data_IF_903115372469
#
_entry.id   IF_903115372469
#
_cell.length_a   1.000
_cell.length_b   1.000
_cell.length_c   1.000
_cell.angle_alpha   90.00
_cell.angle_beta   90.00
_cell.angle_gamma   90.00
#
_symmetry.space_group_name_H-M   'P 1'
#
loop_
_entity.id
_entity.type
_entity.pdbx_description
1 polymer ?
#
# COMPACT_ATOMS: atom_id res chain seq x y z
N UNK A 1 -16.23 9.63 28.85
CA UNK A 1 -16.93 10.24 27.89
C UNK A 1 -17.57 9.20 27.07
N UNK A 2 -18.45 8.27 27.31
CA UNK A 2 -19.73 7.88 26.23
C UNK A 2 -19.27 7.74 25.02
N UNK A 3 -19.00 7.71 23.99
CA UNK A 3 -19.08 7.64 22.84
C UNK A 3 -20.27 7.51 22.60
N UNK A 4 -21.34 8.17 22.37
CA UNK A 4 -22.90 8.32 21.68
C UNK A 4 -22.40 7.45 19.75
N UNK A 5 -22.75 6.39 19.91
CA UNK A 5 -22.67 6.17 18.28
C UNK A 5 -24.66 6.13 18.09
N UNK A 6 -24.50 6.58 16.62
CA UNK A 6 -25.73 6.44 16.22
C UNK A 6 -26.76 5.26 16.22
N UNK A 7 -27.81 5.34 16.48
CA UNK A 7 -28.66 3.75 17.20
C UNK A 7 -28.55 2.64 16.06
N UNK A 8 -27.99 3.37 15.12
CA UNK A 8 -27.56 1.74 14.29
C UNK A 8 -25.77 1.48 13.93
N UNK A 9 -25.00 1.66 15.25
CA UNK A 9 -23.62 1.42 14.77
C UNK A 9 -23.43 0.62 16.57
N UNK A 10 -22.29 -0.53 16.22
CA UNK A 10 -21.75 -0.90 17.46
C UNK A 10 -20.42 -0.98 17.06
N UNK A 11 -19.96 -0.75 18.27
CA UNK A 11 -18.56 -0.84 18.37
C UNK A 11 -18.03 -2.59 18.83
N UNK A 12 -17.30 -3.29 18.51
CA UNK A 12 -17.18 -4.67 18.67
C UNK A 12 -15.66 -4.67 18.89
N UNK A 13 -15.46 -4.88 20.05
CA UNK A 13 -13.73 -5.05 20.67
C UNK A 13 -13.29 -6.89 20.02
N UNK A 14 -12.36 -6.67 19.66
CA UNK A 14 -11.86 -8.13 19.37
C UNK A 14 -10.70 -8.19 19.82
N UNK A 15 -9.84 -10.10 20.11
CA UNK A 15 -8.74 -9.97 20.29
C UNK A 15 -7.83 -9.70 19.43
N UNK A 16 -6.36 -9.18 19.87
CA UNK A 16 -5.52 -9.17 18.78
C UNK A 16 -4.78 -10.53 17.70
N UNK A 17 -5.24 -10.60 17.09
CA UNK A 17 -4.32 -12.26 16.14
C UNK A 17 -2.76 -11.92 16.07
N UNK A 18 -2.80 -13.14 15.86
CA UNK A 18 -1.06 -13.06 15.93
C UNK A 18 -0.65 -12.23 14.85
N UNK A 19 -1.19 -12.46 13.71
CA UNK A 19 -0.32 -11.86 12.34
C UNK A 19 -1.60 -11.32 11.61
N UNK A 20 -1.14 -10.45 10.47
CA UNK A 20 -1.91 -10.04 9.27
C UNK A 20 -2.83 -11.17 9.14
N UNK A 21 -3.62 -11.14 8.36
CA UNK A 21 -4.62 -12.27 7.48
C UNK A 21 -5.06 -13.70 8.72
N UNK A 22 -5.01 -13.12 9.81
CA UNK A 22 -5.40 -14.17 10.69
C UNK A 22 -6.89 -14.29 10.55
N UNK A 23 -7.71 -14.93 11.12
CA UNK A 23 -9.22 -14.91 11.07
C UNK A 23 -9.18 -14.25 12.63
N UNK A 24 -10.34 -13.47 12.45
CA UNK A 24 -11.23 -13.39 13.96
C UNK A 24 -12.00 -14.64 14.32
N UNK A 25 -11.98 -14.09 16.01
CA UNK A 25 -12.80 -15.16 16.48
C UNK A 25 -14.29 -15.19 15.89
N UNK A 26 -15.02 -16.10 15.78
CA UNK A 26 -16.58 -16.56 14.84
C UNK A 26 -17.18 -15.60 15.38
N UNK A 27 -17.57 -15.31 16.42
CA UNK A 27 -18.83 -14.11 17.00
C UNK A 27 -18.51 -12.92 16.32
N UNK A 28 -17.04 -12.65 15.81
CA UNK A 28 -16.65 -11.14 15.43
C UNK A 28 -16.88 -11.43 13.43
N UNK A 29 -16.48 -12.61 13.05
CA UNK A 29 -17.04 -13.04 11.62
C UNK A 29 -18.57 -12.73 11.61
N UNK A 30 -19.26 -13.58 12.26
CA UNK A 30 -20.83 -13.29 12.40
C UNK A 30 -21.25 -12.47 12.46
N UNK A 31 -20.58 -11.19 13.25
CA UNK A 31 -21.41 -10.01 13.77
C UNK A 31 -21.36 -9.26 12.42
N UNK A 32 -20.44 -9.19 11.13
CA UNK A 32 -19.77 -8.71 10.37
C UNK A 32 -20.52 -8.59 9.31
N UNK A 33 -21.39 -9.80 8.91
CA UNK A 33 -22.47 -10.05 8.22
C UNK A 33 -23.83 -9.40 8.40
N UNK A 34 -23.54 -8.65 9.79
CA UNK A 34 -25.57 -7.80 10.00
C UNK A 34 -25.24 -6.54 9.50
N UNK A 35 -24.60 -5.96 9.16
CA UNK A 35 -23.50 -4.68 8.73
C UNK A 35 -23.39 -4.30 6.79
N UNK A 36 -23.88 -3.19 6.24
CA UNK A 36 -23.83 -2.64 5.28
C UNK A 36 -21.87 -2.10 5.52
N UNK A 37 -22.57 -1.47 6.21
CA UNK A 37 -20.68 -0.39 6.51
C UNK A 37 -19.81 -1.41 7.59
N UNK A 38 -18.53 -1.96 7.71
CA UNK A 38 -17.61 -2.37 8.34
C UNK A 38 -16.60 -1.39 8.45
N UNK A 39 -15.82 -0.74 9.31
CA UNK A 39 -14.96 0.36 9.81
C UNK A 39 -14.09 -1.26 10.79
N UNK A 40 -12.31 -1.23 10.03
CA UNK A 40 -11.95 -2.08 10.66
C UNK A 40 -10.86 -1.65 11.32
N UNK A 41 -10.27 -0.56 12.40
CA UNK A 41 -9.34 0.65 13.28
C UNK A 41 -8.59 -1.18 13.55
N UNK A 42 -7.89 -1.66 13.38
CA UNK A 42 -7.63 -3.17 14.05
C UNK A 42 -5.88 -2.49 14.24
N UNK A 43 -5.66 -3.38 15.29
CA UNK A 43 -3.68 -3.14 15.27
C UNK A 43 -3.16 -4.12 14.02
N UNK A 44 -4.17 -5.86 13.64
CA UNK A 44 -3.48 -6.20 12.78
C UNK A 44 -4.43 -6.43 11.61
N UNK A 45 -3.87 -6.47 10.31
CA UNK A 45 -4.77 -6.27 8.86
C UNK A 45 -6.24 -7.78 9.31
N UNK A 46 -7.21 -7.50 9.01
CA UNK A 46 -8.40 -8.83 8.64
C UNK A 46 -8.87 -8.43 7.17
N UNK A 47 -7.85 -7.71 6.51
CA UNK A 47 -7.76 -7.69 4.49
C UNK A 47 -8.09 -9.22 4.26
N UNK A 48 -7.46 -10.00 4.95
CA UNK A 48 -6.93 -11.28 3.94
C UNK A 48 -7.40 -12.17 4.64
N UNK A 49 -8.96 -12.62 5.05
CA UNK A 49 -9.79 -13.42 5.72
C UNK A 49 -10.97 -13.43 5.14
N UNK A 50 -11.20 -14.99 5.55
CA UNK A 50 -12.89 -15.79 5.41
C UNK A 50 -13.50 -14.74 5.58
N UNK A 51 -13.49 -14.28 7.28
CA UNK A 51 -14.81 -13.19 7.84
C UNK A 51 -14.64 -12.44 6.57
N UNK A 52 -13.91 -11.33 6.26
CA UNK A 52 -13.78 -10.17 5.82
C UNK A 52 -14.25 -10.48 4.62
N UNK A 53 -13.98 -11.90 3.71
CA UNK A 53 -14.45 -12.32 2.49
C UNK A 53 -16.04 -12.46 2.20
N UNK A 54 -16.67 -12.76 3.60
CA UNK A 54 -17.96 -13.52 3.49
C UNK A 54 -18.79 -11.70 3.52
N UNK A 55 -18.60 -11.22 4.37
CA UNK A 55 -18.87 -9.73 5.02
C UNK A 55 -18.89 -9.06 3.41
N UNK A 56 -17.81 -8.84 2.91
CA UNK A 56 -17.79 -8.04 1.63
C UNK A 56 -19.06 -8.90 0.25
N UNK A 57 -18.59 -10.60 0.36
CA UNK A 57 -19.88 -10.85 -0.46
C UNK A 57 -21.25 -10.97 -0.16
N UNK A 58 -21.46 -11.03 1.14
CA UNK A 58 -22.95 -10.70 1.49
C UNK A 58 -23.49 -8.94 1.33
N UNK A 59 -22.42 -8.17 1.00
CA UNK A 59 -22.80 -6.74 0.33
C UNK A 59 -22.44 -5.64 1.28
N UNK A 60 -21.58 -5.68 2.38
CA UNK A 60 -20.78 -5.06 2.97
C UNK A 60 -19.42 -4.57 2.60
N UNK A 61 -19.80 -2.83 2.90
CA UNK A 61 -18.26 -2.26 1.88
C UNK A 61 -17.43 -1.94 3.23
N UNK A 62 -16.12 -2.01 3.11
CA UNK A 62 -15.29 -2.42 4.39
C UNK A 62 -14.32 -1.37 4.21
N UNK A 63 -13.93 -0.90 4.88
CA UNK A 63 -12.31 -0.23 5.27
C UNK A 63 -11.60 -0.94 6.21
N UNK A 64 -10.73 -1.36 5.68
CA UNK A 64 -9.57 -2.20 6.44
C UNK A 64 -8.20 -0.82 6.87
N UNK A 65 -8.30 -0.36 8.14
CA UNK A 65 -7.27 0.34 9.24
C UNK A 65 -6.45 -0.02 10.26
N UNK A 66 -5.27 -1.25 9.74
CA UNK A 66 -4.32 -1.41 10.58
C UNK A 66 -3.66 -0.52 11.26
N UNK A 67 -3.29 -0.38 12.18
CA UNK A 67 -2.50 0.16 13.16
C UNK A 67 -2.94 1.84 13.22
N UNK A 68 -4.16 2.41 12.52
CA UNK A 68 -4.63 3.71 12.23
C UNK A 68 -4.45 4.31 13.54
N UNK A 69 -4.15 5.06 13.82
CA UNK A 69 -3.76 6.26 15.08
C UNK A 69 -5.17 7.41 14.70
N UNK A 70 -5.06 7.96 15.97
CA UNK A 70 -6.65 9.62 16.00
C UNK A 70 -5.97 10.41 15.01
N UNK A 71 -4.29 11.18 14.95
CA UNK A 71 -3.80 11.61 14.07
C UNK A 71 -3.62 11.25 12.87
N UNK A 72 -3.51 9.55 12.60
CA UNK A 72 -3.90 9.60 10.81
C UNK A 72 -5.65 9.94 10.58
N UNK A 73 -6.13 9.61 11.80
CA UNK A 73 -7.96 9.85 11.27
C UNK A 73 -7.88 11.38 11.01
N UNK A 74 -7.86 12.14 11.68
CA UNK A 74 -7.65 13.38 11.69
C UNK A 74 -7.58 14.31 10.54
N UNK A 75 -6.29 13.70 9.83
CA UNK A 75 -5.51 14.14 8.87
C UNK A 75 -5.51 13.61 7.78
N UNK A 76 -5.39 12.19 7.41
CA UNK A 76 -5.86 11.46 6.58
C UNK A 76 -7.12 10.91 5.82
N UNK A 77 -8.01 11.06 6.85
CA UNK A 77 -9.56 10.78 6.39
C UNK A 77 -10.37 12.44 6.12
N UNK A 78 -10.08 13.32 6.69
CA UNK A 78 -10.42 14.53 6.24
C UNK A 78 -10.01 15.07 5.10
N UNK A 79 -9.90 14.38 4.24
CA UNK A 79 -9.74 15.09 2.70
C UNK A 79 -10.96 15.42 1.98
N UNK A 80 -10.93 15.61 0.52
CA UNK A 80 -12.24 15.10 -0.39
C UNK A 80 -11.22 14.08 -1.26
N UNK A 81 -11.99 12.89 -0.87
CA UNK A 81 -11.86 11.94 -1.66
C UNK A 81 -12.01 11.96 -2.96
N UNK A 82 -13.05 12.87 -3.86
CA UNK A 82 -13.20 13.15 -4.99
C UNK A 82 -12.05 13.64 -5.44
N UNK A 83 -11.82 14.64 -5.18
CA UNK A 83 -10.51 15.16 -5.40
C UNK A 83 -9.22 13.64 -4.91
N UNK A 84 -8.79 13.18 -4.27
CA UNK A 84 -7.99 12.29 -4.47
C UNK A 84 -8.54 10.97 -5.37
N UNK A 85 -9.75 10.75 -6.77
CA UNK A 85 -10.11 9.95 -7.13
C UNK A 85 -9.79 10.63 -8.40
N UNK A 86 -9.90 11.90 -8.76
CA UNK A 86 -10.01 12.69 -9.80
C UNK A 86 -8.30 12.52 -9.97
N UNK A 87 -7.22 12.81 -8.73
CA UNK A 87 -5.58 12.46 -8.79
C UNK A 87 -5.56 11.09 -9.93
N UNK A 88 -6.21 10.34 -9.45
CA UNK A 88 -5.77 9.01 -9.76
C UNK A 88 -6.09 8.62 -10.84
N UNK A 89 -7.49 9.12 -11.55
CA UNK A 89 -8.18 8.75 -12.51
C UNK A 89 -7.20 9.55 -14.11
N UNK A 90 -6.68 10.72 -13.22
CA UNK A 90 -5.41 11.22 -14.58
C UNK A 90 -4.12 10.61 -14.53
N UNK A 91 -3.68 10.17 -13.36
CA UNK A 91 -2.42 9.60 -13.52
C UNK A 91 -2.23 8.08 -14.31
N UNK A 92 -3.80 7.39 -14.12
CA UNK A 92 -4.09 6.12 -14.74
C UNK A 92 -4.40 6.10 -15.99
N UNK A 93 -5.32 7.56 -16.72
CA UNK A 93 -4.93 7.92 -17.83
C UNK A 93 -3.73 8.13 -18.76
N UNK A 94 -2.65 8.37 -17.81
CA UNK A 94 -1.42 9.08 -18.59
C UNK A 94 -0.75 7.65 -18.61
N UNK A 95 -0.74 6.60 -17.50
CA UNK A 95 0.30 5.67 -17.59
C UNK A 95 -0.35 4.40 -17.93
N UNK A 96 -1.73 3.93 -18.40
CA UNK A 96 -1.91 2.76 -18.80
C UNK A 96 -1.85 2.51 -20.17
N UNK A 97 -1.34 3.56 -21.20
CA UNK A 97 -0.48 3.13 -22.49
C UNK A 97 0.87 2.57 -22.41
N UNK A 98 1.67 2.80 -21.19
CA UNK A 98 3.18 3.17 -21.07
C UNK A 98 3.64 1.47 -20.21
N UNK A 99 4.25 0.88 -21.04
CA UNK A 99 5.35 -0.35 -20.58
C UNK A 99 6.11 -0.43 -20.03
N UNK A 100 6.89 0.71 -19.82
CA UNK A 100 8.16 1.28 -19.35
C UNK A 100 7.89 2.09 -17.96
N UNK A 101 8.58 1.94 -16.80
CA UNK A 101 8.37 2.95 -15.79
C UNK A 101 9.78 3.08 -15.53
N UNK A 102 10.75 4.24 -15.11
CA UNK A 102 12.15 4.46 -14.71
C UNK A 102 11.83 5.39 -13.40
N UNK A 103 12.33 5.04 -12.13
CA UNK A 103 12.25 6.23 -11.09
C UNK A 103 13.74 6.46 -11.27
N UNK A 104 13.91 7.23 -10.46
CA UNK A 104 15.33 7.95 -10.04
C UNK A 104 14.74 9.11 -9.01
N UNK A 105 15.90 9.14 -7.89
CA UNK A 105 16.47 10.18 -7.06
C UNK A 105 17.49 10.94 -6.93
N UNK A 106 17.52 11.85 -6.26
CA UNK A 106 19.12 12.38 -5.71
C UNK A 106 19.54 11.57 -4.97
N UNK A 107 18.85 10.69 -4.04
CA UNK A 107 19.47 9.74 -3.32
C UNK A 107 20.34 8.78 -3.78
N UNK A 108 20.25 8.60 -5.16
CA UNK A 108 20.61 7.43 -5.52
C UNK A 108 19.66 5.84 -6.10
N UNK A 109 18.52 6.32 -6.02
CA UNK A 109 17.68 5.72 -6.82
C UNK A 109 17.67 5.42 -8.10
N UNK A 110 17.93 4.55 -8.80
CA UNK A 110 17.92 4.51 -10.41
C UNK A 110 17.45 3.08 -10.65
N UNK A 111 16.24 2.81 -11.04
CA UNK A 111 15.66 1.64 -10.95
C UNK A 111 14.12 1.43 -12.18
N UNK A 112 14.27 0.33 -13.00
CA UNK A 112 13.76 0.11 -14.52
C UNK A 112 12.70 -0.80 -14.13
N UNK A 113 11.46 -0.94 -14.38
CA UNK A 113 10.45 -1.27 -14.41
C UNK A 113 9.51 -1.60 -15.46
N UNK A 114 8.71 -2.98 -15.58
CA UNK A 114 8.03 -2.50 -17.46
C UNK A 114 6.64 -3.60 -17.14
N UNK A 115 5.73 -3.26 -17.57
CA UNK A 115 4.04 -2.87 -16.83
C UNK A 115 3.30 -3.25 -18.09
N UNK A 116 3.90 -4.34 -19.69
CA UNK A 116 3.28 -4.44 -20.73
C UNK A 116 1.80 -5.71 -20.36
N UNK A 117 0.80 -4.96 -20.57
CA UNK A 117 0.03 -5.72 -20.63
C UNK A 117 -0.45 -6.02 -18.88
N UNK A 118 -0.08 -5.23 -18.17
CA UNK A 118 -0.71 -5.03 -16.11
C UNK A 118 -1.58 -3.97 -16.36
N UNK A 119 -2.52 -3.34 -15.54
CA UNK A 119 -3.46 -2.19 -15.26
C UNK A 119 -2.82 -1.87 -13.61
N UNK A 120 -3.27 -0.76 -13.99
CA UNK A 120 -2.73 0.21 -12.54
C UNK A 120 -4.19 0.29 -11.81
N UNK A 121 -3.88 0.26 -10.64
CA UNK A 121 -5.55 0.26 -9.90
C UNK A 121 -5.44 1.61 -8.97
N UNK A 122 -6.22 2.23 -8.92
CA UNK A 122 -6.45 3.31 -7.94
C UNK A 122 -6.92 3.26 -6.56
N UNK A 123 -6.65 3.40 -5.21
CA UNK A 123 -7.26 3.30 -4.30
C UNK A 123 -7.72 4.63 -3.92
N UNK A 124 -9.00 5.01 -3.97
CA UNK A 124 -9.55 6.82 -4.11
C UNK A 124 -10.27 6.71 -2.84
N UNK A 125 -10.21 5.84 -1.74
CA UNK A 125 -11.39 5.82 -0.31
C UNK A 125 -12.68 5.31 -0.66
N UNK A 126 -13.33 5.54 -1.74
CA UNK A 126 -14.86 5.98 -1.72
C UNK A 126 -15.00 4.75 -2.29
N UNK A 127 -15.62 3.77 -1.40
CA UNK A 127 -16.39 2.70 -1.13
C UNK A 127 -17.83 2.75 -1.04
N UNK A 128 -18.52 3.26 -2.07
CA UNK A 128 -19.94 3.12 -1.95
C UNK A 128 -20.95 2.14 -2.70
N UNK A 129 -20.23 1.22 -3.41
CA UNK A 129 -20.90 0.16 -4.35
C UNK A 129 -20.75 -1.11 -3.28
N UNK A 130 -21.75 -1.93 -3.86
CA UNK A 130 -21.89 -3.23 -2.90
C UNK A 130 -20.49 -3.75 -3.04
N UNK A 131 -19.77 -5.03 -2.05
CA UNK A 131 -18.33 -5.66 -2.25
C UNK A 131 -17.53 -4.48 -2.12
N UNK A 132 -17.53 -3.10 -2.10
CA UNK A 132 -16.15 -2.70 -2.11
C UNK A 132 -15.40 -2.53 -0.70
N UNK A 133 -14.05 -2.86 -0.90
CA UNK A 133 -13.28 -2.92 -0.05
C UNK A 133 -11.78 -2.34 -0.57
N UNK A 134 -10.88 -1.98 0.77
CA UNK A 134 -9.76 -1.04 0.38
C UNK A 134 -9.22 -0.57 1.85
N UNK A 135 -8.27 0.02 1.89
CA UNK A 135 -7.59 0.65 2.73
C UNK A 135 -8.21 2.59 3.41
N UNK A 136 -7.94 2.25 4.88
CA UNK A 136 -7.98 3.81 4.68
C UNK A 136 -7.24 4.56 5.73
N UNK A 137 -6.41 5.42 6.01
CA UNK A 137 -6.63 6.28 4.99
C UNK A 137 -6.29 5.68 3.40
N UNK A 138 -6.59 6.60 2.47
CA UNK A 138 -6.43 6.05 0.87
C UNK A 138 -5.99 6.94 0.07
N UNK A 139 -5.43 6.71 -1.01
CA UNK A 139 -4.43 7.87 -1.90
C UNK A 139 -3.59 7.10 -2.32
N UNK A 140 -3.96 6.24 -3.36
CA UNK A 140 -2.47 5.62 -4.49
C UNK A 140 -3.12 5.45 -5.53
N UNK A 141 -1.90 5.10 -6.03
CA UNK A 141 -2.22 4.43 -7.69
C UNK A 141 -1.16 3.07 -7.56
N UNK A 142 -1.79 2.03 -7.79
CA UNK A 142 -0.51 1.16 -7.88
C UNK A 142 -0.73 0.46 -9.06
N UNK A 143 0.60 -0.66 -9.30
CA UNK A 143 0.42 -1.92 -10.54
C UNK A 143 1.74 -3.02 -9.95
N UNK A 144 1.35 -4.32 -10.28
CA UNK A 144 2.04 -5.39 -9.89
C UNK A 144 3.29 -5.14 -11.29
N UNK A 145 4.62 -5.05 -11.92
CA UNK A 145 5.26 -5.48 -12.65
C UNK A 145 5.49 -6.60 -12.90
N UNK A 146 5.69 -6.52 -14.40
CA UNK A 146 6.85 -7.72 -15.06
C UNK A 146 7.97 -8.56 -14.19
N UNK A 147 7.43 -9.66 -12.90
CA UNK A 147 8.32 -10.44 -12.43
C UNK A 147 9.86 -10.92 -13.11
N UNK A 148 10.91 -10.79 -12.68
CA UNK A 148 12.01 -11.13 -13.33
C UNK A 148 12.43 -10.24 -14.28
N UNK A 149 12.05 -8.79 -14.32
CA UNK A 149 12.05 -7.52 -15.59
C UNK A 149 12.94 -6.14 -14.70
N UNK A 150 13.16 -6.43 -13.40
CA UNK A 150 13.18 -5.37 -13.28
C UNK A 150 14.62 -5.14 -12.47
N UNK A 151 15.46 -4.23 -12.73
CA UNK A 151 16.85 -3.92 -12.60
C UNK A 151 17.05 -3.06 -11.72
N UNK A 152 18.37 -2.66 -11.10
CA UNK A 152 18.99 -1.18 -11.18
C UNK A 152 18.84 -1.11 -9.39
N UNK A 153 18.83 0.10 -8.48
CA UNK A 153 19.16 0.38 -6.76
C UNK A 153 17.89 0.86 -6.62
N UNK A 154 17.28 0.72 -5.86
CA UNK A 154 16.40 1.55 -4.93
C UNK A 154 17.26 2.10 -3.88
N UNK A 155 16.71 3.35 -3.59
CA UNK A 155 16.99 3.74 -2.50
C UNK A 155 15.98 4.46 -1.39
N UNK A 156 15.73 3.40 -0.47
CA UNK A 156 14.41 4.22 0.40
C UNK A 156 15.56 4.68 1.74
N UNK A 157 13.87 5.81 1.94
CA UNK A 157 14.52 7.21 2.70
C UNK A 157 13.37 7.82 3.52
N UNK A 158 12.18 6.76 4.00
CA UNK A 158 10.80 7.30 4.63
C UNK A 158 11.06 5.74 5.57
N UNK A 159 10.15 4.81 5.06
CA UNK A 159 9.87 3.83 6.25
C UNK A 159 9.89 2.37 5.40
N UNK A 160 9.82 1.67 6.13
CA UNK A 160 9.70 0.41 5.98
C UNK A 160 8.58 -0.40 6.61
N UNK A 161 7.29 -1.17 5.65
CA UNK A 161 6.16 -1.68 6.20
C UNK A 161 6.54 -2.70 7.44
N UNK A 162 5.58 -2.50 8.47
CA UNK A 162 5.81 -3.58 9.48
C UNK A 162 7.06 -3.51 10.56
N UNK A 163 8.20 -2.16 9.77
CA UNK A 163 9.28 -1.97 11.12
C UNK A 163 8.94 -0.60 11.30
N UNK A 164 9.04 -0.06 10.51
CA UNK A 164 9.09 1.89 11.15
C UNK A 164 9.75 2.31 10.07
N UNK A 165 9.83 3.81 10.38
CA UNK A 165 10.39 4.86 9.79
C UNK A 165 12.01 4.52 9.85
N UNK A 166 12.83 5.04 8.95
CA UNK A 166 13.86 4.90 8.89
C UNK A 166 15.26 6.12 9.66
N UNK A 167 16.21 6.08 10.33
CA UNK A 167 17.08 6.38 10.77
C UNK A 167 18.02 7.17 9.40
N UNK A 168 18.41 6.05 9.14
CA UNK A 168 19.64 5.73 7.53
C UNK A 168 18.88 5.38 6.43
N UNK A 169 19.20 5.49 5.33
CA UNK A 169 18.96 5.68 4.04
C UNK A 169 19.21 3.88 3.70
N UNK A 170 18.28 3.01 3.26
CA UNK A 170 18.25 1.35 2.62
C UNK A 170 18.72 1.19 1.24
N UNK A 171 19.38 1.36 1.02
CA UNK A 171 19.80 0.99 -0.30
C UNK A 171 19.58 -0.42 -0.93
N UNK A 172 19.05 -1.13 -1.80
CA UNK A 172 18.44 -2.04 -2.48
C UNK A 172 18.86 -2.26 -3.86
N UNK A 173 19.91 -3.48 -4.00
CA UNK A 173 20.07 -3.62 -4.96
C UNK A 173 19.31 -4.56 -5.84
N UNK A 174 18.67 -4.74 -6.69
CA UNK A 174 17.61 -5.19 -7.62
C UNK A 174 18.46 -6.04 -8.75
N UNK A 175 18.37 -7.50 -8.68
CA UNK A 175 18.83 -8.05 -10.07
C UNK A 175 17.60 -8.98 -10.50
N UNK A 176 17.06 -8.81 -11.63
CA UNK A 176 16.02 -9.96 -12.18
C UNK A 176 14.59 -9.96 -11.61
N UNK A 177 14.23 -9.04 -11.02
CA UNK A 177 13.36 -8.75 -10.11
C UNK A 177 13.06 -9.34 -8.79
N UNK A 178 14.76 -10.00 -8.62
CA UNK A 178 14.57 -9.90 -6.86
C UNK A 178 15.92 -9.24 -6.31
N UNK A 179 15.59 -8.84 -4.91
CA UNK A 179 16.53 -8.52 -4.05
C UNK A 179 17.81 -9.03 -4.31
N UNK A 180 19.16 -8.78 -4.39
CA UNK A 180 20.24 -9.44 -4.62
C UNK A 180 20.83 -8.84 -3.23
N UNK A 181 20.82 -7.69 -2.90
CA UNK A 181 22.11 -7.02 -1.72
C UNK A 181 20.71 -5.82 -1.37
N UNK A 182 21.22 -6.00 -0.09
CA UNK A 182 20.46 -4.38 1.11
C UNK A 182 21.68 -4.16 1.44
N UNK A 183 21.47 -2.17 1.83
CA UNK A 183 22.39 -2.19 2.65
C UNK A 183 21.87 -0.69 3.62
N UNK A 184 22.53 -0.62 4.95
CA UNK A 184 21.67 0.08 5.50
C UNK A 184 22.00 0.17 7.11
N UNK A 185 20.91 1.14 7.83
CA UNK A 185 20.43 0.57 9.61
C UNK A 185 20.58 -0.60 9.88
N UNK A 186 20.09 -0.07 11.24
CA UNK A 186 19.12 -1.39 11.97
C UNK A 186 17.70 -1.98 10.98
N UNK A 187 17.60 -1.00 10.69
CA UNK A 187 15.97 -1.42 10.19
C UNK A 187 15.96 -2.38 8.54
N UNK A 188 17.33 -2.09 7.94
CA UNK A 188 17.96 -2.85 7.17
C UNK A 188 18.34 -4.38 7.27
N UNK A 189 18.77 -3.94 8.77
CA UNK A 189 19.26 -5.57 9.18
C UNK A 189 17.87 -6.53 9.59
N UNK A 190 16.61 -5.53 9.98
CA UNK A 190 15.44 -6.43 10.14
C UNK A 190 15.00 -6.78 9.60
N UNK A 191 14.81 -5.80 8.38
CA UNK A 191 13.75 -6.50 6.67
C UNK A 191 14.95 -7.62 6.35
N UNK A 192 16.13 -7.40 6.54
CA UNK A 192 17.11 -8.56 5.80
C UNK A 192 16.38 -10.24 6.83
N UNK A 193 16.45 -10.15 7.86
CA UNK A 193 15.88 -11.40 8.56
C UNK A 193 14.41 -11.67 8.49
N UNK A 194 13.36 -10.47 7.55
CA UNK A 194 12.01 -11.25 7.05
C UNK A 194 11.97 -11.72 5.62
N UNK A 195 13.29 -12.05 4.85
CA UNK A 195 13.72 -12.66 3.63
C UNK A 195 13.96 -13.70 3.61
N UNK A 196 13.69 -14.59 4.18
CA UNK A 196 13.53 -15.98 4.27
C UNK A 196 13.56 -16.84 3.29
N UNK A 197 12.63 -16.35 2.12
CA UNK A 197 12.15 -16.98 0.84
C UNK A 197 12.82 -16.00 -0.14
N UNK A 198 13.37 -17.13 -1.11
CA UNK A 198 13.73 -16.12 -2.54
C UNK A 198 12.17 -15.74 -2.90
N UNK A 199 11.15 -15.61 -2.88
CA UNK A 199 10.22 -15.02 -3.39
C UNK A 199 9.78 -13.87 -2.89
N UNK A 200 9.91 -13.78 -1.54
CA UNK A 200 10.29 -12.78 -0.31
C UNK A 200 10.74 -11.17 -1.23
N UNK A 201 12.00 -11.74 -1.74
CA UNK A 201 12.54 -10.71 -2.32
C UNK A 201 11.84 -10.58 -3.93
N UNK A 202 11.15 -11.07 -3.88
CA UNK A 202 10.45 -10.24 -5.78
C UNK A 202 10.08 -9.28 -5.37
N UNK A 203 10.24 -8.39 -6.61
CA UNK A 203 9.31 -6.96 -6.65
C UNK A 203 7.78 -7.16 -7.06
N UNK A 204 7.17 -6.76 -6.10
CA UNK A 204 5.68 -6.98 -5.82
C UNK A 204 4.27 -6.21 -6.70
N UNK A 205 4.86 -4.55 -6.34
CA UNK A 205 4.14 -3.65 -6.73
C UNK A 205 5.14 -2.60 -6.77
N UNK A 206 4.68 -1.44 -7.34
CA UNK A 206 5.10 -0.20 -7.77
C UNK A 206 3.67 1.13 -7.34
N UNK A 207 4.22 2.02 -6.15
CA UNK A 207 2.33 2.51 -6.15
C UNK A 207 3.27 4.21 -5.89
N UNK A 208 1.92 5.18 -6.39
CA UNK A 208 2.41 6.58 -6.69
C UNK A 208 1.13 6.95 -4.84
N UNK A 209 2.09 8.29 -4.25
CA UNK A 209 0.89 8.29 -3.14
C UNK A 209 0.10 9.77 -3.72
N UNK A 210 -1.14 10.60 -3.33
CA UNK A 210 -1.34 10.89 -3.76
C UNK A 210 -2.33 11.32 -3.00
N UNK A 211 -2.53 11.35 -1.98
CA UNK A 211 -3.26 11.76 -0.60
C UNK A 211 -2.48 13.03 -0.30
N UNK A 212 -3.35 14.22 -0.52
CA UNK A 212 -2.43 15.41 0.12
C UNK A 212 -2.36 16.04 1.45
N UNK A 213 -2.97 15.49 2.31
CA UNK A 213 -3.00 16.17 3.76
C UNK A 213 -2.47 14.71 4.06
N UNK A 214 -1.77 13.58 4.43
CA UNK A 214 -1.06 12.37 4.50
C UNK A 214 0.05 12.66 4.59
N UNK A 215 1.14 12.32 6.20
CA UNK A 215 2.93 12.76 6.09
C UNK A 215 3.28 11.38 6.40
N UNK A 216 4.46 11.58 5.96
CA UNK A 216 5.46 10.51 6.84
C UNK A 216 5.44 10.08 8.28
N UNK A 217 4.88 9.22 8.91
CA UNK A 217 4.65 8.74 10.20
C UNK A 217 5.37 7.85 10.66
N UNK A 218 6.17 6.79 9.48
CA UNK A 218 6.50 4.96 10.21
C UNK A 218 5.64 4.27 10.06
N UNK A 219 4.31 4.97 10.06
CA UNK A 219 3.21 3.60 9.65
C UNK A 219 2.57 3.77 8.23
N UNK A 220 3.19 2.72 7.03
CA UNK A 220 3.19 2.40 6.01
C UNK A 220 2.01 2.61 5.86
N UNK A 221 0.75 1.92 6.01
CA UNK A 221 -0.56 2.51 6.12
C UNK A 221 -1.02 3.69 5.17
N UNK A 222 -0.24 5.07 6.57
CA UNK A 222 -0.46 6.71 5.86
C UNK A 222 1.10 6.47 4.64
N UNK A 223 2.29 6.30 5.00
CA UNK A 223 3.51 6.81 4.13
C UNK A 223 3.05 6.40 2.84
N UNK A 224 2.78 5.40 2.11
CA UNK A 224 2.58 5.17 0.98
C UNK A 224 1.43 5.90 0.26
N UNK A 225 0.41 6.55 0.36
CA UNK A 225 -0.56 7.43 0.60
C UNK A 225 -0.26 8.69 0.11
N UNK A 226 1.08 8.94 0.68
CA UNK A 226 1.41 10.37 0.68
C UNK A 226 1.70 11.13 -0.51
N UNK A 227 0.74 11.92 -0.91
CA UNK A 227 0.98 13.08 -1.90
C UNK A 227 3.02 12.98 -2.28
N UNK A 228 2.95 12.64 -3.56
CA UNK A 228 4.59 12.95 -4.45
C UNK A 228 5.63 11.81 -3.61
N UNK A 229 4.80 10.60 -3.37
CA UNK A 229 5.50 9.80 -2.77
C UNK A 229 5.71 8.58 -4.19
N UNK A 230 6.57 7.57 -3.84
CA UNK A 230 6.37 6.55 -4.35
C UNK A 230 7.01 5.33 -3.00
N UNK A 231 5.87 4.41 -3.32
CA UNK A 231 6.41 2.85 -3.07
C UNK A 231 6.88 1.49 -3.37
N UNK A 232 7.59 0.60 -3.41
CA UNK A 232 7.75 -0.59 -3.95
C UNK A 232 7.74 -1.33 -2.90
N UNK A 233 6.91 -2.93 -3.42
CA UNK A 233 6.41 -3.83 -2.43
C UNK A 233 7.45 -4.81 -3.00
N UNK A 234 8.02 -5.56 -1.95
CA UNK A 234 8.09 -6.71 -2.53
C UNK A 234 7.17 -8.43 -1.75
N UNK A 235 7.83 -8.92 -1.97
CA UNK A 235 6.86 -10.50 -1.85
C UNK A 235 5.34 -10.14 -2.97
N UNK A 236 4.27 -11.09 -2.32
CA UNK A 236 2.97 -11.47 -2.98
C UNK A 236 2.59 -10.05 -3.87
N UNK A 237 2.52 -10.62 -5.09
CA UNK A 237 1.84 -9.66 -6.13
C UNK A 237 -0.11 -10.41 -7.02
N UNK A 238 0.00 -11.69 -6.56
CA UNK A 238 -1.02 -12.57 -7.03
C UNK A 238 -2.65 -11.83 -6.98
N UNK A 239 -2.54 -11.17 -6.26
CA UNK A 239 -4.10 -10.25 -6.08
C UNK A 239 -4.26 -9.34 -7.05
N UNK A 240 -3.49 -8.61 -7.41
CA UNK A 240 -3.71 -8.04 -8.27
C UNK A 240 -3.13 -7.47 -9.78
N UNK A 241 -2.40 -8.69 -10.21
CA UNK A 241 -2.25 -9.06 -11.50
C UNK A 241 -0.81 -9.77 -11.61
N UNK A 242 -0.34 -10.13 -10.56
CA UNK A 242 0.79 -10.29 -10.67
C UNK A 242 0.85 -11.85 -10.70
N UNK A 243 2.28 -12.85 -10.44
CA UNK A 243 2.05 -14.28 -10.08
C UNK A 243 2.68 -15.18 -8.98
N UNK A 244 3.08 -14.16 -8.81
CA UNK A 244 3.80 -14.76 -6.95
C UNK A 244 2.91 -14.32 -5.99
N UNK A 245 2.42 -15.95 -5.35
CA UNK A 245 1.67 -15.78 -4.38
C UNK A 245 2.42 -16.82 -3.46
N UNK A 246 3.02 -15.91 -1.82
CA UNK A 246 2.98 -16.28 -0.52
C UNK A 246 2.87 -15.20 0.09
N UNK A 247 3.16 -15.69 1.91
CA UNK A 247 2.13 -15.02 2.68
C UNK A 247 3.75 -13.64 2.81
N UNK A 248 3.71 -13.11 2.12
CA UNK A 248 4.97 -11.99 2.41
C UNK A 248 4.47 -10.66 1.51
N UNK A 249 4.43 -9.68 2.20
CA UNK A 249 4.31 -8.07 1.29
C UNK A 249 4.40 -6.94 1.88
N UNK A 250 5.67 -6.52 1.57
CA UNK A 250 6.18 -5.37 2.49
C UNK A 250 6.65 -4.07 1.53
N UNK A 251 5.84 -3.15 1.39
CA UNK A 251 6.38 -1.97 1.09
C UNK A 251 7.28 -1.12 2.13
N UNK A 252 7.97 -0.74 0.32
CA UNK A 252 9.26 0.24 1.12
C UNK A 252 9.36 1.94 0.69
N UNK A 253 8.54 2.84 1.40
CA UNK A 253 8.40 4.36 0.86
C UNK A 253 9.83 4.80 0.34
N UNK A 254 10.00 5.67 -1.05
CA UNK A 254 10.54 6.42 -1.52
C UNK A 254 10.33 7.97 -1.32
N UNK A 255 10.78 9.15 -0.93
CA UNK A 255 10.56 10.53 -0.83
C UNK A 255 10.92 11.40 -2.08
N UNK A 256 10.11 11.99 -2.59
CA UNK A 256 10.50 13.15 -4.00
C UNK A 256 11.27 11.96 -5.25
N UNK A 257 10.81 11.04 -5.60
CA UNK A 257 11.08 10.58 -6.61
C UNK A 257 10.88 11.59 -7.94
N UNK A 258 11.57 10.96 -9.30
CA UNK A 258 11.24 11.31 -10.84
C UNK A 258 10.83 10.19 -11.06
N UNK A 259 9.59 10.59 -11.29
CA UNK A 259 8.93 9.10 -12.30
C UNK A 259 8.87 9.51 -13.92
N UNK A 260 9.13 8.36 -14.39
CA UNK A 260 8.89 8.44 -16.23
C UNK A 260 8.18 7.24 -16.39
N UNK A 261 7.50 7.61 -17.47
CA UNK A 261 6.63 6.66 -18.30
C UNK A 261 7.01 6.60 -19.99
N UNK A 262 7.67 5.38 -20.55
CA UNK A 262 8.17 5.81 -21.21
C UNK A 262 9.02 6.94 -21.94
N UNK A 263 9.57 7.23 -21.01
CA UNK A 263 9.95 8.38 -21.38
C UNK A 263 9.68 9.86 -20.78
N UNK A 264 8.29 9.54 -21.00
CA UNK A 264 7.53 11.03 -20.30
C UNK A 264 7.57 11.42 -18.99
N UNK A 265 7.89 12.35 -18.22
CA UNK A 265 8.05 13.29 -17.22
C UNK A 265 6.85 12.97 -16.56
N UNK A 266 6.36 12.00 -15.67
CA UNK A 266 5.26 11.86 -14.76
C UNK A 266 4.86 12.93 -13.18
N UNK A 267 6.58 12.50 -12.98
CA UNK A 267 6.98 13.07 -11.29
C UNK A 267 8.00 13.99 -11.27
N UNK A 268 8.43 15.01 -10.60
CA UNK A 268 9.78 15.28 -10.49
C UNK A 268 10.10 16.13 -9.47
N UNK A 269 10.79 15.43 -8.61
CA UNK A 269 11.06 15.76 -7.40
C UNK A 269 9.81 15.41 -6.31
N UNK A 270 8.74 14.47 -6.57
CA UNK A 270 7.64 14.36 -5.66
C UNK A 270 6.69 15.56 -6.26
N UNK A 271 6.48 16.17 -7.46
CA UNK A 271 5.92 17.03 -7.88
C UNK A 271 4.94 16.41 -9.02
N UNK A 272 3.81 16.13 -8.84
CA UNK A 272 3.21 15.01 -10.22
C UNK A 272 2.98 16.60 -10.84
N UNK A 273 2.96 15.63 -12.70
CA UNK A 273 2.72 16.37 -13.67
C UNK A 273 1.42 15.59 -14.47
N UNK A 274 0.20 16.36 -13.76
CA UNK A 274 -0.97 15.79 -14.20
C UNK A 274 -1.61 16.98 -14.88
#
# INVERSE_FOLDING_TARGET
MQLKYPKKTKLILTTIPKAHGTEPPDHVADEMLNYDVVLMPTTKSLSHTKARENASRDGARIASMPGITKQMMERALNVDFNKIKTINEKLIAKLKIKNKIKITTKKGTNVEFYTKGRKWIGDDGIYTKKLAFGNLPAGEIFIAPLEGKTNGTIVVDASVGGIGKIDKNIEIIVKNGFIEDMQGGKIASQFKKLLKNKLYKNIAEIGIGTNYKAKITGNVLEDEKVMGTCHIAFGNNKHFGGKVDVPFHVDVVIKKPTIYADGVLIMKDGKIKI
#
